data_IF_593394175970
#
_entry.id   IF_593394175970
#
_cell.length_a   1.000
_cell.length_b   1.000
_cell.length_c   1.000
_cell.angle_alpha   90.00
_cell.angle_beta   90.00
_cell.angle_gamma   90.00
#
_symmetry.space_group_name_H-M   'P 1'
#
loop_
_entity.id
_entity.type
_entity.pdbx_description
1 polymer ?
#
# COMPACT_ATOMS: atom_id res chain seq x y z
N UNK A 1 -13.60 -3.45 14.32
CA UNK A 1 -13.92 -3.55 13.42
C UNK A 1 -14.56 -2.55 12.21
N UNK A 2 -16.18 -2.23 12.36
CA UNK A 2 -16.74 -1.20 11.80
C UNK A 2 -16.18 0.79 12.20
N UNK A 3 -15.74 0.30 13.80
CA UNK A 3 -15.32 1.59 14.07
C UNK A 3 -14.09 2.23 13.94
N UNK A 4 -12.80 1.31 13.34
CA UNK A 4 -11.88 1.52 13.32
C UNK A 4 -11.48 1.48 11.36
N UNK A 5 -12.50 1.21 10.94
CA UNK A 5 -12.91 1.28 9.49
C UNK A 5 -13.16 2.42 8.84
N UNK A 6 -13.33 3.38 9.50
CA UNK A 6 -14.10 4.90 9.74
C UNK A 6 -12.72 5.23 10.36
N UNK A 7 -12.12 5.67 11.34
CA UNK A 7 -11.24 5.51 11.61
C UNK A 7 -9.66 5.46 10.48
N UNK A 8 -9.59 4.52 9.93
CA UNK A 8 -8.59 4.09 9.02
C UNK A 8 -9.28 3.84 7.88
N UNK A 9 -9.35 4.53 7.02
CA UNK A 9 -9.84 4.64 5.77
C UNK A 9 -9.08 3.78 4.47
N UNK A 10 -7.56 3.56 4.88
CA UNK A 10 -6.58 3.26 4.31
C UNK A 10 -6.45 1.76 4.65
N UNK A 11 -7.31 1.06 5.79
CA UNK A 11 -7.49 -0.22 6.30
C UNK A 11 -8.44 -1.15 4.87
N UNK A 12 -8.19 -1.11 3.81
CA UNK A 12 -8.64 -1.83 3.16
C UNK A 12 -8.47 -3.18 2.73
N UNK A 13 -9.65 -4.12 2.07
CA UNK A 13 -9.06 -5.84 2.31
C UNK A 13 -7.61 -6.06 0.73
N UNK A 14 -7.42 -4.92 -0.07
CA UNK A 14 -6.43 -4.90 -1.01
C UNK A 14 -5.33 -4.85 0.14
N UNK A 15 -4.98 -5.06 1.35
CA UNK A 15 -3.42 -5.23 1.84
C UNK A 15 -3.20 -6.49 2.47
N UNK A 16 -4.13 -7.18 2.25
CA UNK A 16 -4.00 -8.64 2.23
C UNK A 16 -3.64 -9.46 1.05
N UNK A 17 -3.16 -8.63 0.39
CA UNK A 17 -2.37 -9.19 -1.72
C UNK A 17 -3.87 -10.02 -2.17
N UNK A 18 -5.29 -10.37 -1.76
CA UNK A 18 -6.08 -10.69 -2.54
C UNK A 18 -6.20 -12.19 -1.56
N UNK A 19 -5.77 -12.75 -0.68
CA UNK A 19 -6.03 -13.64 0.40
C UNK A 19 -7.13 -13.18 1.60
N UNK A 20 -7.95 -13.95 1.79
CA UNK A 20 -9.44 -14.06 2.47
C UNK A 20 -8.88 -14.27 3.90
N UNK A 21 -8.21 -15.53 4.12
CA UNK A 21 -7.84 -15.76 5.49
C UNK A 21 -6.37 -15.28 5.97
N UNK A 22 -6.29 -13.57 5.53
CA UNK A 22 -5.43 -12.83 6.26
C UNK A 22 -6.06 -12.32 7.42
N UNK A 23 -5.62 -11.67 8.46
CA UNK A 23 -6.46 -11.09 9.36
C UNK A 23 -5.78 -9.44 8.90
N UNK A 24 -6.82 -8.61 8.17
CA UNK A 24 -6.86 -7.29 7.74
C UNK A 24 -6.02 -6.10 8.73
N UNK A 25 -6.68 -6.47 10.34
CA UNK A 25 -6.51 -5.62 11.43
C UNK A 25 -4.84 -6.16 11.78
N UNK A 26 -4.31 -7.06 11.87
CA UNK A 26 -3.05 -7.88 11.97
C UNK A 26 -2.25 -7.15 10.74
N UNK A 27 -2.57 -7.12 9.59
CA UNK A 27 -2.03 -7.13 8.28
C UNK A 27 -1.72 -5.17 8.44
N UNK A 28 -2.84 -4.58 8.66
CA UNK A 28 -2.85 -2.72 8.91
C UNK A 28 -1.89 -2.45 9.92
N UNK A 29 -2.16 -2.73 10.89
CA UNK A 29 -0.92 -2.49 12.25
C UNK A 29 -0.09 -3.04 12.41
N UNK A 30 0.12 -4.27 12.19
CA UNK A 30 1.87 -4.67 12.48
C UNK A 30 2.14 -4.96 11.33
N UNK A 31 1.56 -5.20 10.30
CA UNK A 31 2.48 -5.78 8.81
C UNK A 31 2.62 -7.24 8.50
N UNK A 32 2.03 -8.30 10.34
CA UNK A 32 2.10 -10.04 9.89
C UNK A 32 0.88 -10.11 8.81
N UNK A 33 1.96 -10.92 8.20
CA UNK A 33 0.93 -11.85 6.66
C UNK A 33 0.56 -10.81 5.81
N UNK A 34 0.90 -9.55 5.94
CA UNK A 34 0.91 -8.25 4.47
C UNK A 34 1.89 -8.76 3.75
N UNK A 35 2.17 -8.46 2.39
CA UNK A 35 2.79 -8.61 1.15
C UNK A 35 3.91 -8.06 1.74
N UNK A 36 5.18 -8.91 1.81
CA UNK A 36 6.40 -8.78 1.95
C UNK A 36 6.60 -8.41 3.73
N UNK A 37 5.06 -8.97 4.38
CA UNK A 37 5.44 -8.65 5.75
C UNK A 37 6.79 -9.83 6.46
N UNK A 38 6.16 -9.67 7.92
CA UNK A 38 7.11 -11.13 8.63
C UNK A 38 5.63 -12.37 8.68
N UNK A 39 6.38 -13.93 8.23
CA UNK A 39 5.33 -14.61 8.06
C UNK A 39 4.11 -14.54 7.19
N UNK A 40 4.74 -14.31 5.73
CA UNK A 40 3.71 -14.50 4.75
C UNK A 40 2.93 -15.74 4.80
N UNK A 41 1.58 -15.36 3.78
CA UNK A 41 0.69 -16.73 4.12
C UNK A 41 0.90 -17.51 2.94
N UNK A 42 0.27 -19.03 2.65
CA UNK A 42 1.06 -19.34 1.53
C UNK A 42 0.41 -19.08 -0.11
N UNK A 43 -0.82 -18.44 0.59
CA UNK A 43 -1.79 -18.07 -0.68
C UNK A 43 -1.61 -16.36 -1.33
N UNK A 44 -0.78 -15.73 -0.79
CA UNK A 44 -0.20 -14.93 -1.46
C UNK A 44 0.91 -14.95 -3.15
N UNK A 45 -0.11 -15.48 -3.63
CA UNK A 45 0.87 -16.07 -5.20
C UNK A 45 0.65 -14.72 -6.49
N UNK A 46 -1.02 -14.11 -6.30
CA UNK A 46 -1.24 -13.06 -7.19
C UNK A 46 -0.21 -11.70 -7.61
N UNK A 47 0.38 -11.99 -8.25
CA UNK A 47 1.72 -11.22 -8.70
C UNK A 47 0.38 -9.37 -8.78
N UNK A 48 -0.09 -9.59 -9.19
CA UNK A 48 -1.45 -8.05 -9.89
C UNK A 48 -1.92 -8.14 -8.29
N UNK A 49 -2.72 -8.55 -7.57
CA UNK A 49 -2.74 -8.44 -5.94
C UNK A 49 -1.99 -8.06 -5.05
N UNK A 50 -0.76 -8.76 -5.09
CA UNK A 50 0.38 -7.84 -4.28
C UNK A 50 0.58 -6.31 -4.55
N UNK A 51 0.69 -6.68 -6.55
CA UNK A 51 0.57 -5.57 -6.65
C UNK A 51 0.08 -4.42 -6.26
N UNK A 52 -1.38 -4.17 -6.71
CA UNK A 52 -2.04 -3.18 -6.18
C UNK A 52 -2.14 -2.79 -4.07
N UNK A 53 -1.43 -4.24 -3.60
CA UNK A 53 -1.29 -3.97 -2.32
C UNK A 53 -0.45 -2.58 -2.08
N UNK A 54 0.77 -2.80 -2.67
CA UNK A 54 1.97 -1.93 -2.15
C UNK A 54 1.62 -0.66 -3.16
N UNK A 55 0.77 -0.71 -3.91
CA UNK A 55 0.19 0.65 -4.67
C UNK A 55 1.00 1.02 -5.74
N UNK A 56 1.05 -0.24 -6.99
CA UNK A 56 1.94 -0.80 -8.07
C UNK A 56 0.90 -1.16 -9.15
N UNK A 57 -0.05 -1.09 -9.72
CA UNK A 57 -0.99 -2.04 -10.72
C UNK A 57 -0.10 -1.48 -12.13
N UNK A 58 -0.10 -2.38 -13.16
CA UNK A 58 0.26 -2.33 -14.02
C UNK A 58 -0.95 -2.83 -15.39
N UNK A 59 -1.01 -2.15 -16.62
CA UNK A 59 -1.62 -2.30 -17.53
C UNK A 59 -1.43 -3.52 -18.63
N UNK A 60 -2.39 -4.66 -18.81
CA UNK A 60 -2.02 -5.57 -19.74
C UNK A 60 -0.95 -5.88 -20.62
N UNK A 61 -0.51 -4.68 -21.42
CA UNK A 61 0.28 -4.79 -22.04
C UNK A 61 2.20 -3.77 -21.73
N UNK A 62 1.56 -3.81 -20.09
CA UNK A 62 2.61 -2.45 -20.19
C UNK A 62 3.94 -3.34 -19.44
N UNK A 63 5.14 -2.85 -19.65
CA UNK A 63 6.44 -3.21 -19.55
C UNK A 63 6.53 -3.13 -18.29
N UNK A 64 7.23 -4.06 -17.32
CA UNK A 64 7.37 -4.40 -15.86
C UNK A 64 8.46 -3.05 -15.65
N UNK A 65 8.14 -2.32 -14.82
CA UNK A 65 9.48 -1.32 -14.35
C UNK A 65 9.44 -1.03 -13.22
N UNK A 66 9.16 -1.80 -12.11
CA UNK A 66 9.14 -1.88 -10.69
C UNK A 66 9.54 -0.30 -10.13
N UNK A 67 10.50 -0.10 -9.93
CA UNK A 67 11.68 1.06 -9.37
C UNK A 67 10.83 2.13 -10.12
N UNK A 68 11.37 2.33 -11.91
CA UNK A 68 10.86 3.69 -12.53
C UNK A 68 9.92 3.69 -12.29
N UNK A 69 8.62 3.05 -11.73
CA UNK A 69 7.46 2.95 -11.72
C UNK A 69 6.86 3.62 -10.28
N UNK A 70 7.83 3.31 -9.31
CA UNK A 70 7.51 3.38 -7.73
C UNK A 70 8.45 5.06 -7.07
N UNK A 71 9.36 5.39 -8.26
CA UNK A 71 10.04 6.43 -8.15
C UNK A 71 9.43 7.80 -8.78
N UNK A 72 8.62 7.32 -10.00
CA UNK A 72 7.58 8.19 -10.98
C UNK A 72 6.27 8.85 -9.90
N UNK A 73 6.01 7.48 -9.15
CA UNK A 73 4.24 7.59 -8.38
C UNK A 73 5.40 8.76 -7.18
N UNK A 74 6.10 8.44 -6.58
CA UNK A 74 6.93 9.41 -5.10
C UNK A 74 6.99 10.91 -5.52
N UNK A 75 7.45 11.01 -6.45
CA UNK A 75 7.64 12.00 -7.49
C UNK A 75 6.07 13.11 -6.90
N UNK A 76 5.36 12.42 -7.18
CA UNK A 76 3.98 13.02 -7.11
C UNK A 76 3.07 12.95 -6.00
N UNK A 77 3.90 12.28 -5.18
CA UNK A 77 3.09 11.85 -3.77
C UNK A 77 3.24 12.95 -2.86
N UNK A 78 1.96 13.58 -2.57
CA UNK A 78 1.66 15.10 -1.46
C UNK A 78 2.62 14.79 -0.55
N UNK A 79 2.31 13.79 0.36
CA UNK A 79 2.77 13.73 1.74
C UNK A 79 4.69 14.09 2.06
N UNK A 80 5.00 13.71 0.44
CA UNK A 80 6.53 13.87 0.24
C UNK A 80 7.18 15.12 -0.42
N UNK A 81 5.67 15.64 -0.96
CA UNK A 81 5.66 17.47 -1.00
C UNK A 81 6.31 18.54 0.26
N UNK A 82 6.93 19.47 0.05
CA UNK A 82 7.76 19.94 0.86
C UNK A 82 6.18 20.93 1.33
N UNK A 83 5.37 21.08 0.31
CA UNK A 83 4.12 21.85 0.75
C UNK A 83 2.99 21.24 1.12
N UNK A 84 3.46 19.98 1.48
CA UNK A 84 2.14 19.41 2.47
C UNK A 84 2.83 19.44 3.94
N UNK A 85 4.22 19.90 4.22
CA UNK A 85 4.68 20.01 5.81
C UNK A 85 3.51 21.09 6.27
N UNK A 86 3.25 20.80 7.92
CA UNK A 86 2.16 21.59 8.59
C UNK A 86 2.93 22.38 8.50
N UNK A 87 4.42 23.01 9.19
CA UNK A 87 5.11 24.22 8.86
C UNK A 87 5.88 24.98 7.59
N UNK A 88 5.24 24.28 6.53
CA UNK A 88 5.39 25.00 4.89
C UNK A 88 5.62 26.67 5.13
N UNK A 89 4.41 26.90 5.76
CA UNK A 89 3.75 28.43 5.71
C UNK A 89 4.82 29.43 6.47
N UNK A 90 5.99 28.85 7.56
CA UNK A 90 6.67 29.25 8.92
C UNK A 90 8.09 29.22 8.15
N UNK A 91 8.67 28.71 6.75
CA UNK A 91 9.85 28.60 6.31
C UNK A 91 9.64 29.22 5.18
N UNK A 92 8.69 30.11 4.95
CA UNK A 92 8.51 31.31 4.15
C UNK A 92 9.08 32.70 4.33
#
# INVERSE_FOLDING_TARGET
MAEHLLEHRNMSPEITGGDVDVDLEDAYFTGEEAPGGDNPTPDQDIVDDIGKALGLEYDDNEPLKASEKVIERDKHRWELDPASSEDYKDRK
#
